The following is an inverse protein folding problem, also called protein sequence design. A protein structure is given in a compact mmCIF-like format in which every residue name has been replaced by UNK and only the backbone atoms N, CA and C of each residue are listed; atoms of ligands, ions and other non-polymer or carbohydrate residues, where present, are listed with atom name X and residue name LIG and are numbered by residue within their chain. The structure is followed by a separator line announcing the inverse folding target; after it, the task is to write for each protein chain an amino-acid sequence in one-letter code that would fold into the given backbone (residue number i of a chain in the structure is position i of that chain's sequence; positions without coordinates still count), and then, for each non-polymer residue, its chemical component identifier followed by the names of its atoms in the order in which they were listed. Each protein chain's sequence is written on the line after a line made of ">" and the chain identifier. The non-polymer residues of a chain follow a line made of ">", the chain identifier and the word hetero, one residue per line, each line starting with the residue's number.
data_IF_748558407105
#
_entry.id   IF_748558407105
#
_cell.length_a   1.000
_cell.length_b   1.000
_cell.length_c   1.000
_cell.angle_alpha   90.00
_cell.angle_beta   90.00
_cell.angle_gamma   90.00
#
_symmetry.space_group_name_H-M   'P 1'
#
loop_
_entity.id
_entity.type
_entity.pdbx_description
1 polymer ?
#
# COMPACT_ATOMS: atom_id res chain seq x y z
N UNK A 1 4.57 -5.91 -13.27
CA UNK A 1 4.06 -4.66 -13.34
C UNK A 1 4.30 -4.20 -14.54
N UNK A 2 5.46 -4.26 -15.16
CA UNK A 2 5.28 -3.91 -16.76
C UNK A 2 4.31 -4.48 -17.80
N UNK A 3 4.16 -5.90 -17.90
CA UNK A 3 3.54 -6.50 -18.40
C UNK A 3 2.08 -6.15 -18.63
N UNK A 4 1.58 -5.95 -17.42
CA UNK A 4 0.35 -4.79 -16.91
C UNK A 4 -0.02 -3.48 -17.82
N UNK A 5 0.90 -2.70 -17.86
CA UNK A 5 1.10 -1.56 -18.23
C UNK A 5 1.19 -1.35 -20.01
N UNK A 6 1.90 -2.49 -20.37
CA UNK A 6 1.69 -2.70 -21.81
C UNK A 6 0.50 -3.23 -22.31
N UNK A 7 -0.15 -4.12 -21.43
CA UNK A 7 -1.73 -4.37 -21.68
C UNK A 7 -2.60 -3.35 -21.74
N UNK A 8 -2.38 -2.10 -20.45
CA UNK A 8 -3.36 -1.58 -20.81
C UNK A 8 -3.56 -0.69 -21.53
N UNK A 9 -1.90 -0.23 -21.88
CA UNK A 9 -1.83 0.63 -22.85
C UNK A 9 -2.43 0.06 -24.70
N UNK A 10 -2.49 -0.96 -24.82
CA UNK A 10 -3.19 -1.84 -25.70
C UNK A 10 -4.41 -1.52 -26.23
N UNK A 11 -4.88 -2.16 -24.91
CA UNK A 11 -6.07 -1.88 -24.25
C UNK A 11 -6.73 -0.58 -25.05
N UNK A 12 -6.63 0.21 -24.39
CA UNK A 12 -6.50 1.76 -24.36
C UNK A 12 -6.07 2.28 -25.88
N UNK A 13 -5.59 2.02 -26.76
CA UNK A 13 -5.53 2.42 -27.87
C UNK A 13 -6.62 1.42 -28.91
N UNK A 14 -6.77 0.50 -28.77
CA UNK A 14 -7.87 -0.27 -29.20
C UNK A 14 -9.18 0.40 -29.27
N UNK A 15 -9.42 0.96 -27.85
CA UNK A 15 -10.53 1.63 -27.32
C UNK A 15 -10.61 3.08 -27.89
N UNK A 16 -9.45 3.60 -28.10
CA UNK A 16 -9.55 4.72 -28.95
C UNK A 16 -9.96 4.30 -30.32
N UNK A 17 -9.30 3.72 -31.41
CA UNK A 17 -9.61 3.12 -32.23
C UNK A 17 -10.57 3.04 -33.01
N UNK A 18 -11.36 2.12 -31.88
CA UNK A 18 -13.03 1.72 -32.10
C UNK A 18 -13.77 2.97 -31.85
N UNK A 19 -13.48 4.05 -31.02
CA UNK A 19 -14.34 5.31 -31.25
C UNK A 19 -14.44 5.75 -32.69
N UNK A 20 -13.00 5.91 -32.87
CA UNK A 20 -12.69 6.90 -34.21
C UNK A 20 -13.24 6.08 -35.53
N UNK A 21 -13.36 4.77 -35.16
CA UNK A 21 -13.64 3.93 -36.65
C UNK A 21 -15.07 3.94 -36.63
N UNK A 22 -15.63 4.19 -35.49
CA UNK A 22 -17.56 3.91 -34.95
C UNK A 22 -18.60 5.57 -34.62
N UNK A 23 -17.82 6.10 -35.09
CA UNK A 23 -18.10 7.45 -34.55
C UNK A 23 -20.00 7.76 -34.46
N UNK A 24 -20.68 6.71 -35.02
CA UNK A 24 -22.30 6.74 -35.20
C UNK A 24 -22.68 6.32 -33.73
N UNK A 25 -23.68 7.10 -33.71
CA UNK A 25 -24.82 6.49 -32.45
C UNK A 25 -25.01 5.37 -32.52
N UNK A 26 -24.41 4.78 -31.21
CA UNK A 26 -25.23 2.95 -31.15
C UNK A 26 -26.07 3.46 -30.12
N UNK A 27 -27.04 2.03 -30.45
CA UNK A 27 -28.32 1.69 -29.82
C UNK A 27 -27.16 1.19 -28.21
N UNK A 28 -27.56 1.01 -27.31
CA UNK A 28 -27.23 0.22 -26.06
C UNK A 28 -28.07 -0.18 -25.33
N UNK A 29 -28.50 -1.22 -25.16
CA UNK A 29 -29.89 -1.86 -24.58
C UNK A 29 -29.17 -2.97 -23.29
N UNK A 30 -29.59 -1.91 -22.20
CA UNK A 30 -29.14 -1.94 -20.86
C UNK A 30 -29.84 -2.77 -20.27
N UNK A 31 -29.79 -4.05 -19.22
CA UNK A 31 -30.97 -5.25 -18.53
C UNK A 31 -32.53 -4.37 -18.47
N UNK A 32 -32.40 -3.01 -18.15
CA UNK A 32 -33.61 -2.41 -17.47
C UNK A 32 -33.91 -0.91 -18.22
N UNK A 33 -32.66 -0.79 -19.50
CA UNK A 33 -32.98 0.68 -19.69
C UNK A 33 -32.27 0.58 -21.46
N UNK A 34 -32.53 0.95 -22.05
CA UNK A 34 -32.37 1.58 -23.35
C UNK A 34 -32.35 2.67 -23.86
N UNK A 35 -30.87 3.28 -24.13
CA UNK A 35 -30.06 4.71 -24.35
C UNK A 35 -29.29 4.29 -25.48
N UNK A 36 -29.41 5.46 -26.65
CA UNK A 36 -28.38 5.97 -27.55
C UNK A 36 -27.77 6.58 -27.35
N UNK A 37 -26.37 6.52 -27.83
CA UNK A 37 -25.12 7.45 -27.37
C UNK A 37 -24.56 7.03 -28.92
N UNK A 38 -23.22 8.47 -28.52
CA UNK A 38 -22.46 7.98 -29.85
C UNK A 38 -21.52 6.96 -29.32
N UNK A 39 -20.76 5.77 -29.51
CA UNK A 39 -20.26 5.19 -29.24
C UNK A 39 -18.88 5.75 -28.42
N UNK A 40 -17.96 6.74 -28.59
CA UNK A 40 -16.97 7.39 -27.71
C UNK A 40 -17.19 7.15 -26.31
N UNK A 41 -18.70 8.11 -26.24
CA UNK A 41 -19.32 8.48 -25.27
C UNK A 41 -19.15 6.86 -23.75
N UNK A 42 -20.10 5.88 -24.76
CA UNK A 42 -20.63 4.56 -24.17
C UNK A 42 -19.03 4.15 -23.72
N UNK A 43 -18.05 3.99 -24.80
CA UNK A 43 -16.78 3.62 -24.51
C UNK A 43 -16.31 4.62 -23.29
N UNK A 44 -15.90 5.42 -23.07
CA UNK A 44 -14.75 6.20 -22.65
C UNK A 44 -16.27 6.03 -20.92
N UNK A 45 -16.90 6.04 -20.98
CA UNK A 45 -17.87 5.63 -19.09
C UNK A 45 -17.84 4.22 -18.96
N UNK A 46 -17.80 3.19 -20.28
CA UNK A 46 -17.26 1.55 -19.53
C UNK A 46 -16.31 1.00 -19.54
N UNK A 47 -15.16 1.88 -20.10
CA UNK A 47 -14.07 2.03 -19.96
C UNK A 47 -13.50 2.28 -18.49
N UNK A 48 -14.17 3.38 -18.32
CA UNK A 48 -13.82 4.25 -17.06
C UNK A 48 -14.18 3.29 -16.28
N UNK A 49 -15.58 2.95 -15.66
CA UNK A 49 -15.97 1.93 -14.97
C UNK A 49 -15.20 0.81 -14.48
N UNK A 50 -14.70 -0.11 -15.97
CA UNK A 50 -13.89 -1.08 -15.94
C UNK A 50 -12.36 -0.82 -15.12
N UNK A 51 -11.91 0.30 -15.08
CA UNK A 51 -10.89 0.59 -14.61
C UNK A 51 -10.77 1.08 -13.08
N UNK A 52 -11.90 2.35 -12.70
CA UNK A 52 -12.27 2.00 -11.09
C UNK A 52 -12.44 0.39 -11.03
N UNK A 53 -12.95 0.04 -11.31
CA UNK A 53 -13.04 -1.69 -10.52
C UNK A 53 -12.48 -2.35 -10.42
N UNK A 54 -11.45 -2.07 -11.59
CA UNK A 54 -10.23 -3.05 -11.61
C UNK A 54 -8.73 -2.16 -10.48
N UNK A 55 -8.70 -0.83 -9.88
CA UNK A 55 -8.34 -0.30 -9.04
C UNK A 55 -8.85 -0.88 -8.12
N UNK A 56 -10.35 -0.57 -7.88
CA UNK A 56 -10.64 -1.11 -6.28
C UNK A 56 -10.52 -2.48 -6.32
N UNK A 57 -10.04 -3.48 -7.12
CA UNK A 57 -9.88 -5.24 -7.12
C UNK A 57 -8.10 -5.01 -6.26
N UNK A 58 -7.73 -4.27 -6.55
CA UNK A 58 -6.34 -4.35 -6.66
C UNK A 58 -5.83 -3.85 -4.87
N UNK A 59 -6.87 -3.12 -4.08
CA UNK A 59 -7.26 -2.63 -2.51
C UNK A 59 -6.69 -4.26 -1.89
N UNK A 60 -7.56 -5.14 -2.08
CA UNK A 60 -7.64 -6.14 -0.71
C UNK A 60 -6.43 -6.88 -1.30
N UNK A 61 -5.91 -6.63 -2.15
CA UNK A 61 -4.68 -7.69 -2.79
C UNK A 61 -3.46 -7.24 -1.54
N UNK A 62 -3.55 -5.45 -1.77
CA UNK A 62 -2.31 -5.06 -1.34
C UNK A 62 -2.15 -4.80 0.83
N UNK A 63 -3.84 -5.17 1.02
CA UNK A 63 -3.86 -5.11 2.54
C UNK A 63 -3.69 -6.61 3.10
N UNK A 64 -3.46 -7.43 2.60
CA UNK A 64 -3.69 -8.78 2.69
C UNK A 64 -1.57 -8.65 2.95
N UNK A 65 -1.18 -8.16 1.41
CA UNK A 65 0.15 -8.17 2.06
C UNK A 65 1.05 -7.05 2.71
N UNK A 66 0.22 -6.39 2.73
CA UNK A 66 0.99 -5.18 4.23
C UNK A 66 0.72 -6.01 5.91
N UNK A 67 -0.35 -7.03 5.81
CA UNK A 67 -0.66 -7.76 6.92
C UNK A 67 0.46 -8.79 7.08
N UNK A 68 0.61 -9.78 5.79
CA UNK A 68 1.45 -11.22 6.40
C UNK A 68 3.23 -10.01 6.08
N UNK A 69 3.19 -8.57 5.82
CA UNK A 69 4.31 -7.94 6.13
C UNK A 69 4.85 -7.87 7.70
N UNK A 70 3.97 -7.69 8.46
CA UNK A 70 3.79 -7.04 9.58
C UNK A 70 4.20 -8.61 10.30
N UNK A 71 3.43 -9.71 10.05
CA UNK A 71 3.60 -10.82 10.58
C UNK A 71 4.74 -11.33 10.64
N UNK A 72 5.29 -11.30 9.34
CA UNK A 72 6.80 -11.62 8.87
C UNK A 72 7.61 -10.98 9.48
N UNK A 73 7.63 -9.56 9.97
CA UNK A 73 8.87 -8.47 10.86
C UNK A 73 8.40 -9.19 12.04
N UNK A 74 7.43 -9.22 12.59
CA UNK A 74 7.54 -9.90 13.69
C UNK A 74 7.56 -11.38 14.68
N UNK A 75 7.83 -12.20 13.61
CA UNK A 75 8.42 -13.34 13.61
C UNK A 75 9.94 -13.12 13.63
N UNK A 76 10.56 -12.16 12.95
CA UNK A 76 12.11 -11.47 12.83
C UNK A 76 12.32 -10.77 14.17
N UNK A 77 12.28 -10.58 15.06
CA UNK A 77 12.37 -9.49 16.34
C UNK A 77 11.80 -10.33 17.12
N UNK A 78 12.27 -12.22 17.90
CA UNK A 78 12.20 -12.22 18.79
C UNK A 78 13.55 -11.83 20.28
N UNK A 79 14.73 -10.77 19.42
CA UNK A 79 15.57 -10.47 19.93
C UNK A 79 15.97 -9.23 20.10
N UNK A 80 15.63 -8.30 20.13
CA UNK A 80 15.91 -6.49 20.73
C UNK A 80 14.82 -5.75 22.03
N UNK A 81 15.08 -6.90 22.81
CA UNK A 81 15.14 -5.83 24.36
C UNK A 81 16.28 -4.72 24.35
N UNK A 82 15.57 -3.64 24.37
CA UNK A 82 16.64 -2.69 24.89
C UNK A 82 17.37 -2.84 25.87
N UNK A 83 18.42 -3.85 26.37
CA UNK A 83 18.91 -3.75 27.36
C UNK A 83 19.67 -2.43 27.50
N UNK A 84 19.26 -1.37 28.07
CA UNK A 84 19.73 -0.14 28.61
C UNK A 84 19.28 -0.25 30.08
N UNK A 85 19.19 -0.74 30.37
CA UNK A 85 18.96 -0.94 32.45
C UNK A 85 20.31 -0.52 32.57
N UNK A 86 21.39 0.13 32.64
CA UNK A 86 22.85 0.46 33.03
C UNK A 86 21.85 1.26 34.29
N UNK A 87 21.36 0.51 35.31
CA UNK A 87 21.13 1.47 36.93
C UNK A 87 22.53 1.10 37.18
N UNK A 88 23.51 2.39 37.66
CA UNK A 88 24.63 2.33 38.08
C UNK A 88 24.22 2.84 39.42
N UNK A 89 24.11 2.54 40.78
CA UNK A 89 23.84 2.93 42.16
C UNK A 89 24.36 4.34 42.15
N UNK A 90 23.49 4.75 43.21
CA UNK A 90 23.55 6.21 43.88
C UNK A 90 25.54 5.87 44.83
N UNK A 91 26.10 6.99 44.80
CA UNK A 91 26.98 7.14 45.99
C UNK A 91 26.92 8.71 46.27
N UNK A 92 26.15 8.69 47.42
CA UNK A 92 26.24 9.84 48.23
C UNK A 92 26.22 9.15 49.50
N UNK A 93 26.98 9.53 50.35
CA UNK A 93 27.33 9.56 51.61
C UNK A 93 28.71 9.62 52.18
N UNK A 94 29.50 10.07 52.58
CA UNK A 94 29.36 11.17 53.71
C UNK A 94 30.64 11.44 54.42
N UNK A 95 31.08 12.59 54.76
CA UNK A 95 31.93 13.23 55.58
C UNK A 95 32.53 11.97 56.67
N UNK A 96 33.35 12.24 56.76
CA UNK A 96 34.51 12.49 58.40
C UNK A 96 35.68 11.84 58.84
N UNK A 97 36.89 12.53 58.73
CA UNK A 97 38.05 12.44 59.51
C UNK A 97 38.47 11.63 60.75
N UNK A 98 39.58 11.35 61.65
CA UNK A 98 40.99 10.66 61.30
C UNK A 98 41.59 9.76 61.57
N UNK A 99 42.73 9.58 62.02
CA UNK A 99 43.83 8.66 62.98
C UNK A 99 43.68 7.54 62.27
N UNK A 100 44.57 6.73 62.54
CA UNK A 100 45.83 6.82 63.55
C UNK A 100 46.80 5.42 63.43
N UNK A 101 48.16 5.20 63.72
CA UNK A 101 48.35 4.12 64.03
C UNK A 101 48.91 2.76 63.58
N UNK A 102 50.02 2.61 63.14
CA UNK A 102 51.01 1.11 63.21
C UNK A 102 51.60 0.49 62.62
N UNK A 103 53.27 0.93 62.52
CA UNK A 103 54.09 -0.48 62.70
C UNK A 103 54.10 -0.89 61.20
N UNK A 104 55.26 -0.53 60.07
CA UNK A 104 56.70 -1.65 60.71
C UNK A 104 58.16 -0.70 60.13
#
# INVERSE_FOLDING_TARGET
>A
MRTGLILSLLLAILAVIFALQNPQAMDVNLLFFETQGSTALILILTFGLGVIVGLLSTLPKQLRTRRKLKELRKKQDPESKPSSSFTEPESSSGSSRPTGDRSK
#
